data_IF_906945482156
#
_entry.id   IF_906945482156
#
_cell.length_a   1.000
_cell.length_b   1.000
_cell.length_c   1.000
_cell.angle_alpha   90.00
_cell.angle_beta   90.00
_cell.angle_gamma   90.00
#
_symmetry.space_group_name_H-M   'P 1'
#
loop_
_entity.id
_entity.type
_entity.pdbx_description
1 polymer ?
#
# COMPACT_ATOMS: atom_id res chain seq x y z
N UNK A 1 -23.74 4.45 -8.64
CA UNK A 1 -23.38 3.40 -9.30
C UNK A 1 -22.75 3.18 -11.05
N UNK A 2 -21.35 2.10 -10.26
CA UNK A 2 -20.37 2.27 -12.02
C UNK A 2 -21.29 1.16 -12.90
N UNK A 3 -21.11 1.74 -14.27
CA UNK A 3 -21.48 0.82 -15.37
C UNK A 3 -20.17 0.19 -15.80
N UNK A 4 -20.62 -0.76 -17.00
CA UNK A 4 -19.45 -1.15 -17.37
C UNK A 4 -18.09 -0.65 -18.10
N UNK A 5 -18.29 0.13 -19.26
CA UNK A 5 -17.47 1.61 -19.13
C UNK A 5 -16.27 1.55 -18.06
N UNK A 6 -17.61 2.38 -16.92
CA UNK A 6 -16.60 2.67 -15.28
C UNK A 6 -15.50 1.67 -14.90
N UNK A 7 -15.80 0.20 -15.13
CA UNK A 7 -15.22 -0.68 -14.82
C UNK A 7 -14.32 -1.01 -15.71
N UNK A 8 -14.36 -0.54 -16.44
CA UNK A 8 -13.06 -1.23 -18.05
C UNK A 8 -12.13 -0.15 -17.67
N UNK A 9 -12.50 1.31 -17.57
CA UNK A 9 -11.80 2.24 -17.52
C UNK A 9 -10.82 2.38 -16.37
N UNK A 10 -11.44 2.35 -15.19
CA UNK A 10 -10.44 1.90 -13.84
C UNK A 10 -9.61 0.52 -13.78
N UNK A 11 -10.16 -0.25 -14.60
CA UNK A 11 -9.00 -1.40 -14.98
C UNK A 11 -7.77 -1.15 -16.03
N UNK A 12 -8.10 -0.04 -16.72
CA UNK A 12 -7.11 0.34 -17.92
C UNK A 12 -6.66 1.40 -17.19
N UNK A 13 -7.09 2.32 -16.18
CA UNK A 13 -6.13 3.33 -15.40
C UNK A 13 -5.51 2.92 -14.46
N UNK A 14 -5.75 1.62 -14.05
CA UNK A 14 -4.69 0.71 -12.86
C UNK A 14 -3.54 0.03 -13.53
N UNK A 15 -3.69 -0.64 -15.10
CA UNK A 15 -2.98 -0.91 -15.77
C UNK A 15 -1.70 0.50 -15.96
N UNK A 16 -2.03 1.32 -16.19
CA UNK A 16 -1.17 2.71 -17.11
C UNK A 16 -2.05 3.68 -16.89
N UNK A 17 -1.70 4.78 -15.50
CA UNK A 17 -2.19 5.61 -15.52
C UNK A 17 -2.00 6.78 -16.24
N UNK A 18 -1.04 6.67 -17.48
CA UNK A 18 -0.20 7.63 -17.79
C UNK A 18 -0.69 7.62 -19.67
N UNK A 19 -1.75 6.53 -19.68
CA UNK A 19 -2.34 6.73 -21.23
C UNK A 19 -2.94 7.81 -21.08
N UNK A 20 -3.61 8.22 -22.59
CA UNK A 20 -4.00 9.48 -22.99
C UNK A 20 -5.30 9.53 -22.94
N UNK A 21 -6.04 10.16 -22.97
CA UNK A 21 -7.77 10.28 -22.47
C UNK A 21 -8.77 9.92 -23.94
N UNK A 22 -7.50 10.11 -25.76
CA UNK A 22 -7.72 9.46 -26.85
C UNK A 22 -7.58 7.97 -26.94
N UNK A 23 -7.01 7.61 -26.24
CA UNK A 23 -6.47 5.74 -26.47
C UNK A 23 -7.25 4.97 -25.35
N UNK A 24 -7.68 6.07 -24.24
CA UNK A 24 -8.65 5.17 -23.19
C UNK A 24 -10.37 5.34 -23.87
N UNK A 25 -10.27 6.66 -24.95
CA UNK A 25 -11.55 7.03 -25.51
C UNK A 25 -11.81 5.41 -26.58
N UNK A 26 -10.88 5.47 -27.13
CA UNK A 26 -10.73 4.34 -28.01
C UNK A 26 -11.17 3.36 -27.89
N UNK A 27 -10.42 2.67 -27.19
CA UNK A 27 -10.23 1.48 -26.09
C UNK A 27 -12.06 1.19 -25.36
N UNK A 28 -12.49 2.17 -25.36
CA UNK A 28 -13.77 1.86 -24.60
C UNK A 28 -15.07 2.38 -25.64
N UNK A 29 -14.89 2.82 -26.51
CA UNK A 29 -16.18 3.35 -27.93
C UNK A 29 -16.50 4.18 -27.36
N UNK A 30 -16.05 5.53 -27.03
CA UNK A 30 -16.57 6.91 -26.28
C UNK A 30 -15.73 7.70 -27.52
N UNK A 31 -16.31 8.96 -26.98
CA UNK A 31 -15.59 10.46 -27.66
C UNK A 31 -14.67 10.65 -26.31
N UNK A 32 -13.45 11.31 -26.86
CA UNK A 32 -12.81 11.80 -25.72
C UNK A 32 -13.30 12.80 -24.28
N UNK A 33 -13.92 13.43 -25.37
CA UNK A 33 -15.05 14.47 -24.23
C UNK A 33 -15.95 13.61 -23.23
N UNK A 34 -16.74 12.59 -23.78
CA UNK A 34 -17.15 11.47 -22.79
C UNK A 34 -16.40 10.88 -21.60
N UNK A 35 -15.08 10.42 -22.36
CA UNK A 35 -13.88 9.41 -21.59
C UNK A 35 -13.42 10.53 -19.93
N UNK A 36 -13.36 11.71 -20.78
CA UNK A 36 -12.88 12.72 -19.79
C UNK A 36 -13.40 13.64 -18.65
N UNK A 37 -15.12 13.21 -19.45
CA UNK A 37 -15.71 13.42 -18.13
C UNK A 37 -16.00 12.19 -17.16
N UNK A 38 -15.94 11.37 -17.74
CA UNK A 38 -16.07 9.70 -16.56
C UNK A 38 -14.68 9.97 -15.79
N UNK A 39 -13.57 9.97 -16.07
CA UNK A 39 -12.75 10.10 -15.21
C UNK A 39 -12.68 10.85 -14.26
N UNK A 40 -13.04 12.32 -14.96
CA UNK A 40 -13.44 13.38 -13.69
C UNK A 40 -14.67 13.06 -12.98
N UNK A 41 -15.71 12.57 -13.15
CA UNK A 41 -16.41 11.66 -11.99
C UNK A 41 -16.40 10.57 -11.20
N UNK A 42 -15.43 9.90 -11.54
CA UNK A 42 -14.59 9.32 -10.86
C UNK A 42 -14.06 9.24 -9.70
N UNK A 43 -12.94 10.64 -10.28
CA UNK A 43 -12.24 11.24 -8.81
C UNK A 43 -12.91 12.00 -7.89
N UNK A 44 -13.91 12.60 -8.89
CA UNK A 44 -15.22 13.69 -7.22
C UNK A 44 -15.95 12.53 -6.30
N UNK A 45 -16.08 11.63 -6.83
CA UNK A 45 -16.97 10.15 -6.64
C UNK A 45 -15.65 9.44 -5.48
N UNK A 46 -14.61 9.57 -5.73
CA UNK A 46 -13.40 9.16 -4.83
C UNK A 46 -12.90 7.78 -5.29
N UNK A 47 -13.07 7.22 -6.48
CA UNK A 47 -13.23 5.84 -7.31
C UNK A 47 -11.61 5.69 -7.33
N UNK A 48 -11.14 6.81 -7.82
CA UNK A 48 -9.81 7.34 -8.06
C UNK A 48 -9.47 8.24 -7.32
N UNK A 49 -8.27 7.61 -6.28
CA UNK A 49 -8.08 8.42 -4.98
C UNK A 49 -6.73 9.38 -5.50
N UNK A 50 -5.74 8.34 -5.99
CA UNK A 50 -4.22 9.63 -6.12
C UNK A 50 -4.02 8.67 -7.62
N UNK A 51 -3.71 9.86 -8.62
CA UNK A 51 -1.91 8.73 -9.05
C UNK A 51 -0.60 8.91 -8.64
N UNK A 52 0.46 7.35 -8.63
CA UNK A 52 1.36 7.31 -7.84
C UNK A 52 2.48 7.01 -9.07
N UNK A 53 3.58 7.29 -9.36
CA UNK A 53 4.47 6.67 -9.66
C UNK A 53 5.13 5.57 -8.76
N UNK A 54 5.25 4.03 -9.52
CA UNK A 54 6.39 3.09 -8.59
C UNK A 54 7.52 2.77 -8.89
N UNK A 55 8.34 3.12 -7.79
CA UNK A 55 9.51 3.21 -7.93
C UNK A 55 9.82 1.53 -7.95
N UNK A 56 11.09 0.95 -8.63
CA UNK A 56 11.63 -0.32 -8.60
C UNK A 56 12.90 -0.38 -7.25
N UNK A 57 12.18 -0.41 -6.00
CA UNK A 57 13.09 -1.38 -5.02
C UNK A 57 14.61 -1.33 -4.93
N UNK A 58 14.52 -2.32 -6.53
CA UNK A 58 15.72 -3.25 -5.77
C UNK A 58 16.75 -1.95 -6.96
N UNK A 59 16.22 -1.11 -7.67
CA UNK A 59 16.93 -0.32 -8.06
C UNK A 59 17.58 1.01 -6.97
N UNK A 60 16.10 0.93 -6.71
CA UNK A 60 17.16 2.31 -5.35
C UNK A 60 17.39 1.53 -4.24
N UNK A 61 18.38 0.70 -4.07
CA UNK A 61 18.81 -0.64 -3.31
C UNK A 61 18.06 -1.00 -1.69
N UNK A 62 16.75 -1.02 -2.14
CA UNK A 62 15.84 -1.67 -0.93
C UNK A 62 15.41 -2.93 -1.65
N UNK A 63 16.22 -3.96 -1.98
CA UNK A 63 15.58 -5.20 -2.32
C UNK A 63 14.81 -6.47 -1.50
N UNK A 64 15.35 -6.30 -0.06
CA UNK A 64 15.28 -6.91 1.25
C UNK A 64 13.81 -6.73 1.59
N UNK A 65 12.27 -7.49 1.85
CA UNK A 65 11.54 -7.01 2.44
C UNK A 65 11.71 -8.18 3.76
N UNK A 66 10.95 -7.32 4.78
CA UNK A 66 10.72 -8.35 6.08
C UNK A 66 9.08 -8.09 6.18
N UNK A 67 8.59 -9.03 6.66
CA UNK A 67 7.13 -9.18 7.34
C UNK A 67 7.61 -9.42 9.27
N UNK A 68 6.90 -7.88 9.91
CA UNK A 68 6.94 -8.05 11.12
C UNK A 68 5.76 -8.19 12.23
N UNK A 69 5.51 -9.09 12.73
CA UNK A 69 4.31 -9.71 13.51
C UNK A 69 4.74 -8.92 15.12
N UNK A 70 3.61 -7.93 15.20
CA UNK A 70 3.83 -7.29 16.42
C UNK A 70 2.60 -8.01 17.50
N UNK A 71 3.32 -8.14 19.18
CA UNK A 71 2.11 -8.54 19.52
C UNK A 71 2.12 -7.22 20.87
N UNK A 72 1.02 -6.72 21.23
CA UNK A 72 1.08 -5.42 21.93
C UNK A 72 0.90 -6.25 23.94
N UNK A 73 1.66 -5.28 24.49
CA UNK A 73 1.87 -5.90 26.07
C UNK A 73 0.36 -4.97 26.74
N UNK A 74 0.08 -4.22 26.18
CA UNK A 74 -1.79 -3.50 26.20
C UNK A 74 -2.08 -2.73 25.58
N UNK A 75 -3.67 -3.09 25.59
CA UNK A 75 -4.52 -2.31 24.79
C UNK A 75 -4.99 -0.36 25.07
N UNK A 76 -4.08 0.13 25.53
CA UNK A 76 -4.63 1.55 26.25
C UNK A 76 -4.62 2.23 24.93
N UNK A 77 -5.25 3.33 25.09
CA UNK A 77 -5.42 4.55 24.03
C UNK A 77 -4.11 5.38 23.88
N UNK A 78 -3.27 5.44 24.71
CA UNK A 78 -1.65 6.61 24.86
C UNK A 78 -0.70 5.06 23.92
N UNK A 79 -0.89 3.88 24.19
CA UNK A 79 0.16 2.79 23.59
C UNK A 79 -0.25 3.01 22.40
N UNK A 80 -1.55 3.31 21.37
CA UNK A 80 -1.86 3.01 20.60
C UNK A 80 -1.44 4.16 19.32
N UNK A 81 -1.26 5.86 20.08
CA UNK A 81 -1.13 6.94 19.80
C UNK A 81 0.92 6.96 19.50
N UNK A 82 2.02 6.53 20.87
CA UNK A 82 2.81 6.05 20.74
C UNK A 82 3.15 4.93 19.79
N UNK A 83 2.43 4.04 19.37
CA UNK A 83 2.92 3.61 18.29
C UNK A 83 2.61 3.88 16.90
N UNK A 84 1.95 4.25 16.65
CA UNK A 84 1.53 5.28 15.35
C UNK A 84 2.54 6.13 15.02
N UNK A 85 3.11 7.26 16.12
CA UNK A 85 4.08 8.15 15.76
C UNK A 85 5.49 7.26 15.80
N UNK A 86 5.58 6.36 16.17
CA UNK A 86 7.06 5.57 16.18
C UNK A 86 7.07 4.36 14.84
N UNK A 87 5.42 4.03 13.92
CA UNK A 87 5.90 3.42 12.89
C UNK A 87 6.01 4.55 11.86
N UNK A 88 4.99 5.68 12.06
CA UNK A 88 5.16 6.73 11.41
C UNK A 88 6.30 7.61 10.72
N UNK A 89 7.27 7.58 11.99
CA UNK A 89 9.08 7.98 11.98
C UNK A 89 9.73 7.25 11.17
N UNK A 90 9.52 5.55 10.94
CA UNK A 90 10.52 4.83 9.93
C UNK A 90 10.08 4.99 8.36
N UNK A 91 10.58 5.71 7.59
CA UNK A 91 9.93 5.60 6.57
C UNK A 91 10.43 4.06 5.70
N UNK A 92 11.03 3.10 6.22
CA UNK A 92 11.57 1.77 5.91
C UNK A 92 10.22 1.22 6.14
N UNK A 93 9.30 1.63 7.04
CA UNK A 93 7.83 0.64 7.11
C UNK A 93 6.59 1.16 6.80
N UNK A 94 6.47 0.66 5.44
CA UNK A 94 5.76 0.84 4.53
C UNK A 94 4.52 0.58 4.31
N UNK A 95 4.27 -0.34 5.43
CA UNK A 95 2.60 -0.86 5.60
C UNK A 95 2.42 -1.30 7.15
N UNK A 96 1.04 -0.98 7.45
CA UNK A 96 0.81 -1.33 9.00
C UNK A 96 -0.52 -1.33 9.23
N UNK A 97 -0.49 -3.23 9.41
CA UNK A 97 -2.18 -3.63 9.67
C UNK A 97 -2.71 -4.02 10.70
N UNK A 98 -3.77 -3.78 11.60
CA UNK A 98 -3.86 -4.38 12.68
C UNK A 98 -4.91 -5.72 11.74
N UNK A 99 -4.69 -6.42 12.70
CA UNK A 99 -5.07 -7.66 12.81
C UNK A 99 -6.14 -8.27 13.69
N UNK A 100 -6.70 -9.10 13.53
CA UNK A 100 -7.96 -10.45 14.18
C UNK A 100 -6.78 -11.65 14.71
N UNK A 101 -6.78 -12.12 16.16
CA UNK A 101 -5.98 -13.52 15.98
C UNK A 101 -5.20 -13.43 17.56
N UNK A 102 -3.53 -14.13 17.02
CA UNK A 102 -3.09 -14.39 18.08
C UNK A 102 -1.60 -13.28 18.56
N UNK A 103 -2.19 -12.29 17.20
CA UNK A 103 -1.10 -11.09 16.98
C UNK A 103 -1.80 -10.16 16.54
N UNK A 104 -1.55 -8.42 16.83
CA UNK A 104 -2.13 -7.45 17.09
C UNK A 104 -1.84 -6.54 15.83
N UNK A 105 -0.34 -6.58 14.93
CA UNK A 105 -0.34 -5.72 13.79
C UNK A 105 0.85 -6.60 12.82
N UNK A 106 0.57 -6.15 11.96
CA UNK A 106 1.75 -6.73 10.82
C UNK A 106 2.62 -5.33 10.04
N UNK A 107 3.53 -5.46 9.98
CA UNK A 107 4.28 -4.42 9.69
C UNK A 107 5.49 -5.01 8.21
N UNK A 108 4.93 -4.13 7.17
CA UNK A 108 5.80 -4.56 5.75
C UNK A 108 7.14 -3.32 5.82
N UNK A 109 8.36 -4.11 6.07
CA UNK A 109 9.04 -3.28 6.23
C UNK A 109 10.33 -3.49 4.83
N UNK A 110 10.90 -2.46 4.24
CA UNK A 110 12.00 -2.46 3.25
C UNK A 110 12.90 -1.91 3.09
N UNK A 111 14.31 -3.11 2.82
CA UNK A 111 15.31 -2.65 3.44
C UNK A 111 16.79 -2.85 2.91
N UNK A 112 17.85 -2.32 2.50
CA UNK A 112 18.81 -2.29 1.81
C UNK A 112 19.56 -4.42 2.26
N UNK A 113 19.29 -4.51 3.17
CA UNK A 113 19.88 -5.64 3.35
C UNK A 113 19.03 -6.21 4.79
N UNK A 114 18.85 -7.09 5.26
CA UNK A 114 18.86 -7.73 6.47
C UNK A 114 19.56 -7.36 7.82
N UNK A 115 20.60 -6.78 7.48
CA UNK A 115 21.45 -6.54 8.74
C UNK A 115 20.99 -5.22 9.21
N UNK A 116 20.40 -4.18 8.36
CA UNK A 116 19.66 -3.15 8.72
C UNK A 116 18.66 -2.88 9.96
N UNK A 117 17.57 -4.34 9.66
CA UNK A 117 17.10 -4.73 10.55
C UNK A 117 17.01 -4.60 11.75
N UNK A 118 18.16 -4.88 12.06
CA UNK A 118 18.78 -4.00 13.76
C UNK A 118 18.47 -2.67 14.27
N UNK A 119 18.94 -1.69 13.26
CA UNK A 119 18.63 -0.45 12.92
C UNK A 119 16.87 0.41 13.37
N UNK A 120 16.44 -0.76 12.57
CA UNK A 120 14.53 -0.13 12.75
C UNK A 120 14.45 -1.34 13.77
N UNK A 121 14.45 -2.24 14.04
CA UNK A 121 13.76 -2.78 15.62
C UNK A 121 14.27 -2.06 16.92
N UNK A 122 15.37 -1.57 16.79
CA UNK A 122 16.13 -0.43 17.87
C UNK A 122 15.33 0.95 18.06
N UNK A 123 15.62 1.13 16.76
CA UNK A 123 14.40 2.70 16.91
C UNK A 123 12.96 2.28 17.25
N UNK A 124 11.66 1.36 16.84
CA UNK A 124 10.77 0.87 17.34
C UNK A 124 10.56 0.19 18.52
N UNK A 125 11.60 -0.16 19.15
CA UNK A 125 11.47 -0.86 20.67
C UNK A 125 12.01 0.86 21.67
N UNK A 126 12.83 1.40 21.24
CA UNK A 126 13.08 2.26 22.42
C UNK A 126 12.17 3.67 22.14
N UNK A 127 10.88 3.56 21.55
CA UNK A 127 9.68 4.62 21.29
C UNK A 127 8.23 3.95 21.86
N UNK A 128 8.23 2.58 22.26
CA UNK A 128 7.16 1.76 21.92
C UNK A 128 7.03 0.45 22.84
N UNK A 129 6.56 0.15 24.05
CA UNK A 129 6.42 -0.75 24.53
C UNK A 129 5.67 -2.26 23.92
N UNK A 130 6.43 -3.36 23.48
CA UNK A 130 5.75 -4.58 22.80
C UNK A 130 6.31 -5.67 23.57
N UNK A 131 5.12 -6.55 23.75
CA UNK A 131 4.89 -7.48 24.02
C UNK A 131 5.83 -8.72 23.18
N UNK A 132 5.72 -9.03 22.08
CA UNK A 132 6.47 -10.00 21.41
C UNK A 132 6.28 -9.29 20.03
N UNK A 133 8.05 -9.55 19.20
CA UNK A 133 8.23 -9.17 17.99
C UNK A 133 8.55 -9.83 17.78
N UNK A 134 8.17 -10.50 16.09
CA UNK A 134 8.51 -11.74 15.30
C UNK A 134 8.59 -11.06 14.00
N UNK A 135 9.89 -11.50 13.30
CA UNK A 135 10.07 -11.03 12.23
C UNK A 135 10.63 -11.80 11.26
N UNK A 136 9.93 -11.65 9.99
CA UNK A 136 9.41 -13.01 8.65
C UNK A 136 10.70 -12.53 7.60
N UNK A 137 11.63 -12.92 7.15
CA UNK A 137 12.32 -12.36 5.86
C UNK A 137 11.24 -13.15 4.37
N UNK A 138 10.77 -12.13 4.14
CA UNK A 138 10.69 -12.84 2.37
C UNK A 138 11.69 -12.82 1.30
N UNK A 139 11.46 -14.79 1.35
CA UNK A 139 12.59 -15.30 0.43
C UNK A 139 12.06 -14.98 -1.12
N UNK A 140 10.80 -14.47 -1.75
CA UNK A 140 10.32 -14.03 -2.94
C UNK A 140 9.02 -13.42 -2.58
N UNK A 141 8.69 -12.90 -3.77
CA UNK A 141 8.09 -11.64 -3.92
C UNK A 141 6.90 -12.76 -4.78
N UNK A 142 6.04 -13.95 -5.03
CA UNK A 142 5.14 -14.59 -5.93
C UNK A 142 3.89 -13.82 -6.06
N UNK A 143 3.86 -12.98 -6.08
CA UNK A 143 2.49 -11.59 -6.24
C UNK A 143 2.31 -10.34 -5.24
N UNK A 144 2.31 -8.85 -6.57
CA UNK A 144 2.57 -8.47 -5.88
C UNK A 144 1.77 -7.34 -6.82
N UNK A 145 0.79 -7.02 -6.68
CA UNK A 145 -0.55 -5.90 -7.72
C UNK A 145 -0.60 -4.91 -6.89
N UNK A 146 -0.95 -3.69 -7.57
CA UNK A 146 -0.98 -2.53 -6.98
C UNK A 146 -2.78 -2.50 -7.26
N UNK A 147 -3.17 -3.12 -8.54
CA UNK A 147 -4.80 -3.79 -9.43
C UNK A 147 -5.28 -4.52 -8.33
N UNK A 148 -6.55 -3.84 -7.97
CA UNK A 148 -7.74 -4.42 -7.60
C UNK A 148 -8.78 -4.79 -7.93
N UNK A 149 -9.85 -6.00 -8.25
CA UNK A 149 -10.73 -5.98 -8.95
C UNK A 149 -11.79 -4.82 -8.78
N UNK A 150 -12.45 -4.47 -9.75
CA UNK A 150 -13.36 -3.56 -10.02
C UNK A 150 -14.67 -3.47 -9.75
N UNK A 151 -15.09 -5.27 -10.33
CA UNK A 151 -16.26 -5.45 -10.07
C UNK A 151 -16.88 -6.01 -9.09
N UNK A 152 -16.61 -5.85 -7.90
CA UNK A 152 -17.50 -5.14 -6.81
C UNK A 152 -17.76 -3.44 -6.18
N UNK A 153 -17.98 -2.92 -7.01
CA UNK A 153 -18.15 -1.56 -7.24
C UNK A 153 -19.65 -1.41 -7.48
#
# INVERSE_FOLDING_TARGET
>A
MLDDRDHQLLTLLQDDADRSVADLAERLALSPSACSRRIQRLKDEGYLARRVALVDRKRINLPTTIFVLVKTARHEKGWLEEFHAAVGAIPEIIEVHRLTGSVDYILKIVLPNVEHYDTIYKRLVSKVSLADMSAFISMETVKSLTAVPTRYA
#
